data_IF_262201509382
#
_entry.id   IF_262201509382
#
_cell.length_a   1.000
_cell.length_b   1.000
_cell.length_c   1.000
_cell.angle_alpha   90.00
_cell.angle_beta   90.00
_cell.angle_gamma   90.00
#
_symmetry.space_group_name_H-M   'P 1'
#
loop_
_entity.id
_entity.type
_entity.pdbx_description
1 polymer ?
#
# COMPACT_ATOMS: atom_id res chain seq x y z
N UNK A 1 -37.22 40.97 5.93
CA UNK A 1 -36.17 41.23 5.33
C UNK A 1 -35.50 40.03 5.85
N UNK A 2 -35.70 38.60 5.50
CA UNK A 2 -34.75 37.71 5.45
C UNK A 2 -33.52 37.58 5.04
N UNK A 3 -32.40 37.64 5.75
CA UNK A 3 -30.86 37.09 5.38
C UNK A 3 -30.80 36.00 4.77
N UNK A 4 -30.66 35.64 3.78
CA UNK A 4 -30.23 34.20 3.04
C UNK A 4 -29.06 33.71 3.63
N UNK A 5 -28.58 32.97 4.46
CA UNK A 5 -27.42 32.41 4.96
C UNK A 5 -26.74 32.04 3.82
N UNK A 6 -25.54 32.61 3.23
CA UNK A 6 -25.04 31.99 1.99
C UNK A 6 -25.01 30.55 2.49
N UNK A 7 -24.93 29.40 1.70
CA UNK A 7 -24.30 28.15 1.52
C UNK A 7 -23.14 28.08 1.21
N UNK A 8 -22.19 27.85 2.04
CA UNK A 8 -20.91 27.78 1.68
C UNK A 8 -20.68 26.84 0.38
N UNK A 9 -20.01 27.05 -0.57
CA UNK A 9 -20.35 25.78 -2.23
C UNK A 9 -19.49 24.81 -1.25
N UNK A 10 -20.40 23.78 -1.62
CA UNK A 10 -19.85 22.58 -0.99
C UNK A 10 -18.42 21.95 -1.84
N UNK A 11 -17.82 21.92 -1.06
CA UNK A 11 -16.55 21.33 -1.82
C UNK A 11 -16.37 20.53 -2.58
N UNK A 12 -15.67 20.91 -4.10
CA UNK A 12 -15.75 19.86 -5.02
C UNK A 12 -14.01 20.19 -5.34
N UNK A 13 -14.42 18.49 -6.05
CA UNK A 13 -12.74 18.37 -6.53
C UNK A 13 -12.50 18.88 -7.61
N UNK A 14 -11.64 19.39 -8.45
CA UNK A 14 -11.11 19.98 -9.31
C UNK A 14 -11.18 19.23 -10.64
N UNK A 15 -11.67 19.13 -12.05
CA UNK A 15 -11.89 18.53 -12.89
C UNK A 15 -10.92 17.70 -13.11
N UNK A 16 -9.57 18.91 -13.17
CA UNK A 16 -8.20 17.78 -13.37
C UNK A 16 -7.61 16.02 -12.14
N UNK A 17 -8.55 16.73 -11.04
CA UNK A 17 -8.18 15.17 -10.16
C UNK A 17 -8.43 14.08 -10.89
N UNK A 18 -9.36 13.86 -11.52
CA UNK A 18 -9.92 12.71 -12.22
C UNK A 18 -8.63 11.99 -13.35
N UNK A 19 -8.18 13.25 -14.17
CA UNK A 19 -6.47 12.83 -14.81
C UNK A 19 -5.86 12.69 -14.03
N UNK A 20 -5.48 12.95 -12.90
CA UNK A 20 -4.34 13.04 -11.82
C UNK A 20 -4.22 11.49 -11.12
N UNK A 21 -5.86 10.88 -11.09
CA UNK A 21 -5.96 9.81 -10.27
C UNK A 21 -5.99 8.85 -11.42
N UNK A 22 -6.00 8.90 -12.84
CA UNK A 22 -5.94 8.20 -13.93
C UNK A 22 -4.43 7.90 -14.13
N UNK A 23 -3.34 8.65 -14.12
CA UNK A 23 -2.03 8.90 -14.09
C UNK A 23 -1.72 8.15 -12.79
N UNK A 24 -2.29 8.46 -11.83
CA UNK A 24 -1.33 7.31 -10.77
C UNK A 24 -1.85 6.20 -10.72
N UNK A 25 -3.39 5.58 -11.06
CA UNK A 25 -3.52 4.32 -11.24
C UNK A 25 -3.02 3.98 -12.48
N UNK A 26 -2.34 4.23 -13.38
CA UNK A 26 -1.28 3.37 -14.68
C UNK A 26 0.09 3.67 -13.78
N UNK A 27 0.22 4.54 -13.18
CA UNK A 27 1.78 3.98 -12.48
C UNK A 27 1.82 2.89 -11.43
N UNK A 28 1.13 3.45 -10.64
CA UNK A 28 0.35 2.00 -9.56
C UNK A 28 0.53 0.54 -9.80
N UNK A 29 -0.32 0.51 -11.06
CA UNK A 29 -0.84 -0.71 -11.55
C UNK A 29 0.67 -1.11 -12.49
N UNK A 30 1.30 -0.91 -13.49
CA UNK A 30 2.48 -0.69 -14.42
C UNK A 30 3.40 -1.53 -13.70
N UNK A 31 3.89 -0.36 -12.30
CA UNK A 31 4.80 -0.69 -11.00
C UNK A 31 4.58 -2.08 -10.72
N UNK A 32 3.80 -1.85 -9.98
CA UNK A 32 3.26 -3.79 -9.37
C UNK A 32 3.11 -4.72 -10.20
N UNK A 33 2.58 -4.64 -11.70
CA UNK A 33 2.45 -5.87 -12.49
C UNK A 33 3.34 -6.58 -13.24
N UNK A 34 4.14 -5.25 -13.44
CA UNK A 34 5.70 -5.40 -14.27
C UNK A 34 6.67 -6.40 -13.07
N UNK A 35 6.69 -6.37 -11.81
CA UNK A 35 7.36 -6.79 -11.04
C UNK A 35 6.86 -7.80 -10.19
N UNK A 36 5.80 -7.92 -9.87
CA UNK A 36 5.32 -8.81 -9.25
C UNK A 36 4.29 -10.20 -9.71
N UNK A 37 3.82 -9.49 -11.11
CA UNK A 37 2.72 -10.43 -12.44
C UNK A 37 3.72 -11.29 -13.01
N UNK A 38 5.17 -10.50 -13.35
CA UNK A 38 5.81 -11.33 -14.05
C UNK A 38 7.47 -11.73 -13.77
N UNK A 39 7.50 -11.28 -12.17
CA UNK A 39 8.80 -12.37 -11.78
C UNK A 39 8.77 -14.07 -11.44
N UNK A 40 7.92 -14.63 -11.20
CA UNK A 40 7.39 -15.74 -11.19
C UNK A 40 7.67 -16.51 -12.56
N UNK A 41 7.16 -16.20 -13.24
CA UNK A 41 7.37 -16.78 -14.90
C UNK A 41 8.30 -16.42 -15.54
N UNK A 42 9.20 -15.76 -15.44
CA UNK A 42 10.37 -15.62 -15.74
C UNK A 42 11.60 -16.06 -15.01
N UNK A 43 11.72 -17.04 -13.83
CA UNK A 43 12.30 -17.03 -12.99
C UNK A 43 13.24 -18.58 -13.22
N UNK A 44 12.38 -19.33 -14.26
CA UNK A 44 12.82 -20.94 -14.35
C UNK A 44 14.12 -20.20 -16.07
N UNK A 45 13.50 -19.36 -16.89
CA UNK A 45 14.24 -18.64 -17.91
C UNK A 45 15.59 -17.67 -17.39
N UNK A 46 15.16 -17.18 -16.37
CA UNK A 46 16.42 -16.61 -15.35
C UNK A 46 17.48 -17.48 -15.06
N UNK A 47 17.24 -18.53 -14.10
CA UNK A 47 17.82 -19.01 -13.88
C UNK A 47 18.66 -19.91 -15.06
N UNK A 48 18.49 -20.57 -16.20
CA UNK A 48 18.27 -21.08 -17.45
C UNK A 48 19.71 -19.95 -17.84
N UNK A 49 19.14 -19.38 -18.32
CA UNK A 49 20.27 -17.78 -18.72
C UNK A 49 21.50 -17.77 -17.76
N UNK A 50 21.38 -17.41 -16.96
CA UNK A 50 22.19 -16.74 -15.60
C UNK A 50 23.24 -17.96 -15.57
N UNK A 51 22.79 -19.41 -15.35
CA UNK A 51 23.76 -20.44 -15.14
C UNK A 51 23.65 -20.81 -13.71
N UNK A 52 22.28 -20.10 -13.25
CA UNK A 52 22.29 -20.06 -11.40
C UNK A 52 21.21 -20.64 -10.49
N UNK A 53 21.55 -21.36 -9.74
CA UNK A 53 20.17 -22.00 -9.03
C UNK A 53 18.91 -20.86 -8.56
N UNK A 54 18.13 -21.82 -8.05
CA UNK A 54 16.82 -21.15 -7.57
C UNK A 54 16.78 -20.09 -6.47
N UNK A 55 17.85 -20.84 -5.48
CA UNK A 55 18.16 -19.93 -4.42
C UNK A 55 18.88 -18.27 -4.74
N UNK A 56 20.00 -18.48 -5.63
CA UNK A 56 20.67 -17.13 -6.27
C UNK A 56 19.59 -16.06 -7.33
N UNK A 57 18.84 -17.13 -7.70
CA UNK A 57 18.05 -16.39 -9.02
C UNK A 57 16.48 -15.55 -8.12
N UNK A 58 15.99 -16.35 -6.74
CA UNK A 58 15.55 -15.44 -5.92
C UNK A 58 15.98 -13.97 -5.30
N UNK A 59 17.52 -14.40 -4.85
CA UNK A 59 17.33 -13.53 -3.86
C UNK A 59 17.35 -11.79 -4.58
N UNK A 60 17.14 -11.60 -5.84
CA UNK A 60 16.42 -10.54 -6.40
C UNK A 60 15.41 -9.69 -5.62
N UNK A 61 14.65 -10.65 -5.37
CA UNK A 61 13.03 -10.23 -4.66
C UNK A 61 13.56 -9.52 -2.85
N UNK A 62 14.48 -9.72 -1.99
CA UNK A 62 14.69 -9.93 -1.01
C UNK A 62 15.58 -8.40 -0.90
N UNK A 63 16.57 -8.59 -2.17
CA UNK A 63 17.51 -7.15 -2.58
C UNK A 63 16.01 -6.03 -3.21
N UNK A 64 15.32 -6.22 -3.50
CA UNK A 64 14.37 -5.00 -4.05
C UNK A 64 13.44 -4.86 -3.30
N UNK A 65 12.99 -5.60 -2.24
CA UNK A 65 12.21 -4.96 -1.46
C UNK A 65 12.69 -4.29 0.03
N UNK A 66 14.21 -4.76 0.18
CA UNK A 66 15.12 -3.57 1.11
C UNK A 66 15.48 -2.52 0.56
N UNK A 67 16.04 -2.42 -0.75
CA UNK A 67 15.88 -1.16 -1.44
C UNK A 67 14.68 -0.45 -1.56
N UNK A 68 13.77 -0.97 -1.72
CA UNK A 68 12.39 -0.37 -2.09
C UNK A 68 11.77 0.23 -0.73
N UNK A 69 12.18 -0.20 0.16
CA UNK A 69 11.72 -0.06 1.31
C UNK A 69 12.35 1.22 2.34
N UNK A 70 13.54 1.05 1.76
CA UNK A 70 15.00 2.28 2.37
C UNK A 70 14.56 3.33 1.68
N UNK A 71 13.88 3.25 0.15
CA UNK A 71 14.19 4.42 -0.24
C UNK A 71 13.18 5.42 -0.20
N UNK A 72 11.58 4.44 -0.10
CA UNK A 72 10.19 4.56 0.20
C UNK A 72 10.55 6.03 1.24
N UNK A 73 11.08 5.79 2.16
CA UNK A 73 11.25 7.04 2.92
C UNK A 73 12.13 8.62 2.03
N UNK A 74 13.08 7.81 1.43
CA UNK A 74 13.65 9.26 0.10
C UNK A 74 12.85 9.55 -0.45
N UNK A 75 12.20 8.79 -0.74
CA UNK A 75 11.33 9.35 -1.61
C UNK A 75 9.74 10.28 -1.89
N UNK A 76 9.85 9.87 -0.49
CA UNK A 76 8.73 10.34 0.74
C UNK A 76 8.93 11.83 1.05
N UNK A 77 10.57 12.30 1.13
CA UNK A 77 10.88 13.27 1.69
C UNK A 77 11.33 13.94 0.52
N UNK A 78 11.77 13.25 -0.61
CA UNK A 78 11.98 13.67 -1.88
C UNK A 78 10.38 14.82 -2.66
N UNK A 79 9.49 14.27 -2.45
CA UNK A 79 8.65 14.24 -3.00
C UNK A 79 7.57 15.76 -2.12
N UNK A 80 8.18 16.25 -0.89
CA UNK A 80 7.83 17.11 -0.44
C UNK A 80 8.79 18.37 -0.55
N UNK A 81 10.42 18.25 -1.31
CA UNK A 81 11.27 19.34 -1.54
C UNK A 81 11.25 19.40 -2.89
N UNK A 82 10.63 18.09 -3.86
CA UNK A 82 11.55 18.49 -5.40
C UNK A 82 9.49 18.37 -6.24
N UNK A 83 9.37 18.77 -7.23
CA UNK A 83 7.99 18.42 -7.88
C UNK A 83 7.68 16.70 -8.01
N UNK A 84 6.61 16.65 -8.04
CA UNK A 84 6.08 15.23 -7.76
C UNK A 84 6.17 14.15 -9.14
N UNK A 85 5.79 15.09 -10.12
CA UNK A 85 5.96 14.68 -11.43
C UNK A 85 7.85 14.33 -11.92
N UNK A 86 8.91 15.37 -11.22
CA UNK A 86 10.35 14.71 -11.60
C UNK A 86 10.10 13.69 -10.81
N UNK A 87 9.77 12.99 -9.74
CA UNK A 87 10.32 12.11 -8.93
C UNK A 87 9.74 10.86 -9.57
N UNK A 88 8.70 10.90 -9.92
CA UNK A 88 7.55 9.82 -10.32
C UNK A 88 8.51 10.20 -12.20
N UNK A 89 8.54 10.52 -12.78
CA UNK A 89 9.21 10.51 -14.04
C UNK A 89 10.85 9.85 -13.82
N UNK A 90 11.59 10.30 -12.69
CA UNK A 90 12.99 9.43 -12.68
C UNK A 90 12.49 7.88 -12.08
N UNK A 91 11.70 7.79 -11.28
CA UNK A 91 11.05 6.39 -10.68
C UNK A 91 10.58 5.12 -12.36
N UNK A 92 10.12 6.13 -12.92
CA UNK A 92 9.39 5.19 -13.80
C UNK A 92 10.85 5.76 -15.15
N UNK A 93 11.76 6.38 -15.22
CA UNK A 93 13.12 5.88 -16.12
C UNK A 93 13.83 4.94 -15.44
N UNK A 94 14.17 5.02 -14.18
CA UNK A 94 14.86 3.68 -13.38
C UNK A 94 14.14 2.58 -13.74
N UNK A 95 13.04 1.96 -13.60
CA UNK A 95 12.40 0.58 -14.22
C UNK A 95 12.74 0.49 -15.45
N UNK A 96 12.58 1.45 -16.43
CA UNK A 96 12.58 1.58 -18.01
C UNK A 96 13.73 0.95 -18.23
N UNK A 97 15.02 1.47 -17.52
CA UNK A 97 16.47 0.99 -17.31
C UNK A 97 17.01 -0.43 -16.96
N UNK A 98 15.92 -0.48 -15.53
CA UNK A 98 16.29 -1.96 -15.39
C UNK A 98 15.64 -2.62 -15.96
N UNK A 99 14.65 -3.08 -16.83
CA UNK A 99 14.02 -4.07 -17.62
C UNK A 99 14.45 -4.17 -18.73
N UNK A 100 15.23 -3.02 -19.16
CA UNK A 100 16.07 -2.67 -20.36
C UNK A 100 17.53 -3.50 -20.13
N UNK A 101 17.98 -3.45 -18.58
CA UNK A 101 19.25 -3.99 -18.26
C UNK A 101 18.87 -5.52 -18.19
N UNK A 102 17.75 -5.67 -17.64
CA UNK A 102 17.49 -7.30 -17.70
C UNK A 102 17.44 -7.99 -19.31
N UNK A 103 16.57 -7.16 -19.62
CA UNK A 103 16.49 -7.81 -21.04
C UNK A 103 18.24 -7.96 -22.25
N UNK A 104 19.22 -7.64 -21.89
CA UNK A 104 20.61 -7.05 -21.92
C UNK A 104 21.26 -8.48 -21.88
N UNK A 105 21.06 -8.28 -20.07
CA UNK A 105 22.46 -8.98 -19.34
C UNK A 105 22.05 -10.65 -19.41
N UNK A 106 23.25 -11.01 -18.95
CA UNK A 106 23.35 -12.66 -18.50
C UNK A 106 24.44 -13.10 -17.75
N UNK A 107 24.41 -11.59 -17.34
CA UNK A 107 25.30 -11.65 -15.41
C UNK A 107 24.65 -11.39 -14.09
N UNK A 108 24.96 -12.40 -13.31
CA UNK A 108 24.01 -12.68 -12.28
C UNK A 108 24.67 -11.18 -11.42
N UNK A 109 25.62 -10.56 -11.02
CA UNK A 109 25.69 -9.33 -11.03
C UNK A 109 25.30 -7.95 -11.41
N UNK A 110 24.79 -7.79 -12.25
CA UNK A 110 23.80 -6.83 -12.98
C UNK A 110 22.63 -7.21 -13.07
N UNK A 111 22.01 -8.65 -12.87
CA UNK A 111 21.01 -8.83 -12.43
C UNK A 111 20.43 -8.33 -11.41
N UNK A 112 21.05 -8.71 -10.45
CA UNK A 112 21.36 -8.03 -8.64
C UNK A 112 21.18 -6.21 -8.76
N UNK A 113 21.88 -5.71 -9.73
CA UNK A 113 21.97 -4.14 -9.80
C UNK A 113 20.55 -3.74 -10.70
N UNK A 114 20.17 -4.60 -11.16
CA UNK A 114 18.72 -4.11 -12.15
C UNK A 114 17.78 -3.97 -11.04
N UNK A 115 17.52 -5.19 -10.11
CA UNK A 115 16.82 -5.69 -9.35
C UNK A 115 16.55 -4.26 -7.80
N UNK A 116 18.03 -4.07 -7.16
CA UNK A 116 18.70 -3.11 -6.17
C UNK A 116 18.42 -2.09 -6.73
N UNK A 117 19.50 -1.13 -7.80
CA UNK A 117 19.40 -0.17 -7.89
C UNK A 117 18.80 0.56 -8.89
N UNK A 118 17.73 -0.02 -9.98
CA UNK A 118 16.91 0.34 -10.75
C UNK A 118 15.78 -0.08 -10.80
N UNK A 119 15.19 -0.89 -10.32
CA UNK A 119 13.99 -1.13 -10.30
C UNK A 119 13.47 -1.21 -8.41
N UNK A 120 14.25 -1.30 -7.55
CA UNK A 120 13.95 -0.62 -6.36
C UNK A 120 13.53 0.68 -6.06
N UNK A 121 14.34 1.74 -6.46
CA UNK A 121 14.16 3.08 -6.55
C UNK A 121 12.26 2.92 -7.27
N UNK A 122 12.70 2.76 -8.94
CA UNK A 122 11.08 2.82 -9.65
C UNK A 122 10.41 1.82 -8.48
N UNK A 123 10.14 1.31 -8.31
CA UNK A 123 9.13 0.60 -7.21
C UNK A 123 8.51 1.63 -6.11
N UNK A 124 9.66 2.01 -4.78
CA UNK A 124 9.54 3.13 -4.12
C UNK A 124 8.38 4.16 -4.50
N UNK A 125 9.06 4.81 -5.92
CA UNK A 125 8.38 5.88 -6.58
C UNK A 125 7.06 5.58 -6.99
N UNK A 126 6.54 4.58 -7.54
CA UNK A 126 5.70 3.35 -7.99
C UNK A 126 4.17 3.12 -6.86
N UNK A 127 4.94 2.52 -5.89
CA UNK A 127 4.44 2.72 -5.03
C UNK A 127 3.92 4.02 -3.54
N UNK A 128 4.80 4.54 -3.49
CA UNK A 128 4.81 6.07 -2.96
C UNK A 128 3.84 7.14 -3.18
N UNK A 129 4.28 7.28 -4.23
CA UNK A 129 3.90 8.96 -4.84
C UNK A 129 2.29 8.87 -5.72
N UNK A 130 2.32 7.40 -6.35
CA UNK A 130 0.38 7.56 -7.14
C UNK A 130 -0.54 7.44 -5.60
N UNK A 131 -0.58 7.31 -4.17
CA UNK A 131 -1.22 7.94 -2.95
C UNK A 131 -0.90 9.01 -2.80
N UNK A 132 0.35 9.64 -3.40
CA UNK A 132 0.33 11.23 -2.51
C UNK A 132 -0.35 12.24 -3.62
N UNK A 133 -0.15 11.86 -5.27
CA UNK A 133 -1.01 12.64 -5.87
C UNK A 133 -2.27 12.93 -5.61
N UNK A 134 -3.21 11.59 -5.54
CA UNK A 134 -4.70 11.61 -5.32
C UNK A 134 -4.72 12.27 -4.33
N UNK A 135 -3.88 11.64 -2.84
CA UNK A 135 -3.79 12.94 -1.93
C UNK A 135 -3.77 14.44 -1.89
N UNK A 136 -3.13 14.91 -2.60
CA UNK A 136 -2.94 16.60 -3.11
C UNK A 136 -4.20 16.99 -3.82
N UNK A 137 -4.75 16.09 -4.37
CA UNK A 137 -5.63 16.79 -5.72
C UNK A 137 -7.66 16.13 -5.09
N UNK A 138 -7.56 15.46 -4.22
CA UNK A 138 -9.00 14.88 -3.85
C UNK A 138 -9.22 15.61 -2.35
N UNK A 139 -10.40 16.48 -2.37
CA UNK A 139 -10.86 17.34 -1.33
C UNK A 139 -11.62 16.26 -0.69
N UNK A 140 -12.30 15.86 -1.82
CA UNK A 140 -13.87 14.95 -1.23
C UNK A 140 -14.04 13.63 -1.98
N UNK A 141 -14.48 12.52 -1.38
CA UNK A 141 -14.24 10.82 -1.78
C UNK A 141 -12.87 10.51 -1.98
N UNK A 142 -11.73 11.20 -1.27
CA UNK A 142 -10.54 10.55 -0.90
C UNK A 142 -10.61 8.95 -1.10
N UNK A 143 -10.98 8.73 -0.42
CA UNK A 143 -10.55 6.95 -0.03
C UNK A 143 -11.10 6.35 -0.72
N UNK A 144 -12.45 6.76 -2.15
CA UNK A 144 -12.36 5.83 -3.25
C UNK A 144 -11.68 6.21 -4.29
N UNK A 145 -11.04 7.18 -4.16
CA UNK A 145 -10.67 7.39 -5.54
C UNK A 145 -8.67 6.75 -4.95
N UNK A 146 -8.11 6.90 -3.82
CA UNK A 146 -7.62 6.29 -2.96
C UNK A 146 -7.63 4.20 -3.51
N UNK A 147 -8.88 3.93 -2.97
CA UNK A 147 -9.56 2.68 -3.35
C UNK A 147 -9.14 2.05 -4.54
N UNK A 148 -9.70 2.94 -5.75
CA UNK A 148 -9.78 2.94 -7.13
C UNK A 148 -8.50 2.59 -7.91
N UNK A 149 -7.42 3.81 -7.05
CA UNK A 149 -5.74 3.72 -7.61
C UNK A 149 -4.74 2.43 -7.20
N UNK A 150 -5.46 2.40 -5.96
CA UNK A 150 -4.78 1.15 -4.77
C UNK A 150 -4.94 -0.39 -5.88
N UNK A 151 -5.68 -0.52 -6.63
CA UNK A 151 -6.73 -1.88 -7.20
C UNK A 151 -5.78 -2.22 -8.22
N UNK A 152 -4.92 -3.47 -7.81
CA UNK A 152 -3.97 -3.73 -8.74
C UNK A 152 -4.48 -4.51 -9.77
N UNK A 153 -5.23 -3.89 -11.04
CA UNK A 153 -6.11 -4.88 -11.93
C UNK A 153 -4.81 -5.96 -12.65
N UNK A 154 -4.08 -4.38 -13.17
CA UNK A 154 -3.18 -5.32 -14.28
C UNK A 154 -2.40 -6.99 -13.84
N UNK A 155 -2.27 -6.59 -12.78
CA UNK A 155 -1.59 -8.15 -12.32
C UNK A 155 -2.13 -9.24 -12.35
N UNK A 156 -3.19 -9.37 -12.32
CA UNK A 156 -4.28 -10.26 -12.92
C UNK A 156 -3.98 -10.72 -14.19
N UNK A 157 -3.64 -9.98 -15.01
CA UNK A 157 -3.51 -10.59 -16.79
C UNK A 157 -1.94 -10.70 -17.00
N UNK A 158 -1.03 -9.97 -16.11
CA UNK A 158 0.44 -9.93 -16.56
C UNK A 158 1.27 -11.36 -16.58
N UNK A 159 0.62 -11.93 -15.90
CA UNK A 159 1.32 -13.69 -15.72
C UNK A 159 0.65 -14.22 -17.23
N UNK A 160 -0.15 -14.07 -17.46
CA UNK A 160 -0.87 -14.74 -19.05
C UNK A 160 0.11 -13.87 -19.98
N UNK A 161 0.13 -12.66 -20.60
CA UNK A 161 0.73 -11.67 -21.84
C UNK A 161 2.13 -12.09 -21.14
N UNK A 162 2.78 -12.24 -19.92
CA UNK A 162 4.50 -12.28 -19.78
C UNK A 162 4.53 -13.92 -20.15
N UNK A 163 3.93 -15.00 -19.96
CA UNK A 163 4.16 -16.31 -20.54
C UNK A 163 3.94 -16.16 -21.82
N UNK A 164 2.80 -15.16 -22.63
CA UNK A 164 2.93 -15.65 -24.09
C UNK A 164 3.96 -14.85 -24.58
N UNK A 165 4.72 -13.60 -24.39
CA UNK A 165 5.78 -13.19 -24.74
C UNK A 165 7.06 -14.20 -24.66
N UNK A 166 7.06 -14.37 -23.33
CA UNK A 166 7.90 -15.62 -23.48
C UNK A 166 8.56 -16.73 -24.20
N UNK A 167 7.19 -17.60 -23.92
CA UNK A 167 7.11 -18.37 -25.31
C UNK A 167 7.45 -18.50 -26.87
N UNK A 168 6.69 -16.96 -26.97
CA UNK A 168 7.24 -16.91 -28.91
C UNK A 168 8.36 -15.97 -28.82
N UNK A 169 9.35 -15.16 -27.72
CA UNK A 169 10.08 -14.42 -28.62
C UNK A 169 11.19 -14.76 -27.25
N UNK A 170 10.99 -15.52 -26.34
CA UNK A 170 12.65 -15.78 -25.34
C UNK A 170 12.56 -14.86 -24.04
N UNK A 171 12.97 -14.84 -23.37
CA UNK A 171 13.13 -13.62 -21.91
C UNK A 171 13.50 -12.39 -22.28
N UNK A 172 14.23 -11.98 -23.34
CA UNK A 172 15.08 -10.86 -23.69
C UNK A 172 14.13 -9.82 -24.18
N UNK A 173 13.03 -10.33 -25.13
CA UNK A 173 11.60 -9.70 -25.31
C UNK A 173 10.53 -9.81 -23.98
N UNK A 174 10.84 -10.40 -23.94
CA UNK A 174 9.92 -10.17 -22.50
C UNK A 174 9.97 -9.31 -21.87
N UNK A 175 11.39 -9.31 -21.17
CA UNK A 175 11.97 -7.98 -20.62
C UNK A 175 11.54 -6.54 -21.16
N UNK A 176 12.08 -6.82 -22.36
CA UNK A 176 11.93 -5.83 -23.45
C UNK A 176 10.69 -5.14 -23.34
N UNK A 177 9.26 -5.86 -23.35
CA UNK A 177 8.04 -5.69 -23.20
C UNK A 177 7.90 -4.88 -21.85
N UNK A 178 8.36 -5.36 -20.49
CA UNK A 178 7.96 -4.80 -19.21
C UNK A 178 8.94 -3.07 -19.70
N UNK A 179 9.72 -3.41 -20.10
CA UNK A 179 10.58 -2.02 -19.73
C UNK A 179 9.73 -0.90 -21.01
N UNK A 180 9.01 -1.20 -22.38
CA UNK A 180 8.06 -0.45 -23.26
C UNK A 180 6.94 -0.47 -21.96
N UNK A 181 6.41 -1.03 -21.21
CA UNK A 181 4.85 -1.27 -20.59
C UNK A 181 5.32 -0.01 -19.37
N UNK A 182 6.98 -0.11 -18.54
CA UNK A 182 7.30 1.28 -17.68
C UNK A 182 7.11 2.07 -18.52
N UNK A 183 8.19 2.56 -19.88
CA UNK A 183 7.68 3.92 -20.48
C UNK A 183 6.66 3.99 -20.73
N UNK A 184 5.51 3.60 -20.89
CA UNK A 184 4.07 4.06 -20.63
C UNK A 184 3.61 4.74 -19.35
N UNK A 185 4.52 4.53 -18.42
CA UNK A 185 4.40 5.40 -16.91
C UNK A 185 5.22 7.13 -16.87
N UNK A 186 6.47 6.71 -17.98
CA UNK A 186 7.22 7.83 -18.32
C UNK A 186 6.31 8.65 -18.96
N UNK A 187 5.69 8.42 -20.33
CA UNK A 187 4.81 9.28 -20.74
C UNK A 187 3.40 9.53 -19.96
N UNK A 188 3.02 9.23 -19.29
CA UNK A 188 1.64 9.45 -18.33
C UNK A 188 2.75 10.64 -17.34
N UNK A 189 3.49 10.19 -16.72
CA UNK A 189 4.49 11.26 -15.97
C UNK A 189 4.60 12.73 -16.40
N UNK A 190 4.86 12.88 -17.71
CA UNK A 190 4.71 14.45 -18.51
C UNK A 190 3.99 14.97 -17.98
N UNK A 191 2.85 14.09 -17.71
CA UNK A 191 1.42 14.96 -17.75
C UNK A 191 1.08 15.61 -16.39
N UNK A 192 1.74 15.00 -15.27
CA UNK A 192 1.17 15.17 -14.03
C UNK A 192 1.42 17.21 -13.60
N UNK A 193 0.63 17.46 -13.15
CA UNK A 193 0.36 18.11 -12.32
C UNK A 193 0.55 18.59 -11.12
N UNK A 194 1.28 19.40 -9.85
CA UNK A 194 1.76 18.43 -8.92
C UNK A 194 0.83 18.73 -8.00
N UNK A 195 -0.04 20.18 -8.00
CA UNK A 195 -1.09 20.93 -7.24
C UNK A 195 -2.18 21.52 -7.74
N UNK A 196 -3.44 21.36 -7.79
CA UNK A 196 -4.39 22.27 -7.78
C UNK A 196 -4.01 23.75 -7.66
N UNK A 197 -4.30 24.51 -9.38
CA UNK A 197 -4.83 25.51 -9.12
C UNK A 197 -4.96 26.41 -7.95
N UNK A 198 -4.11 27.51 -7.48
CA UNK A 198 -4.81 28.37 -6.35
C UNK A 198 -4.80 27.54 -5.00
N UNK A 199 -4.30 26.47 -4.66
CA UNK A 199 -3.57 26.11 -4.01
C UNK A 199 -2.59 26.54 -2.68
N UNK A 200 -1.59 27.32 -3.64
CA UNK A 200 -0.64 28.29 -2.65
C UNK A 200 -0.67 29.34 -2.13
N UNK A 201 -2.43 29.76 -2.63
CA UNK A 201 -3.02 31.06 -2.38
C UNK A 201 -3.66 30.86 -0.87
N UNK A 202 -4.53 29.56 -0.82
CA UNK A 202 -4.81 28.58 0.36
C UNK A 202 -4.06 28.78 1.58
N UNK A 203 -2.67 27.86 1.21
CA UNK A 203 -2.12 27.89 2.15
C UNK A 203 -1.83 28.83 3.03
N UNK A 204 -1.21 29.98 1.92
CA UNK A 204 -0.44 31.59 2.36
C UNK A 204 -1.73 31.83 3.34
N UNK A 205 -2.86 32.15 2.31
CA UNK A 205 -4.23 32.67 3.30
C UNK A 205 -4.30 32.02 5.03
N UNK A 206 -3.88 31.12 5.01
CA UNK A 206 -4.75 30.03 6.18
C UNK A 206 -3.33 30.17 7.47
N UNK A 207 -2.13 30.30 6.94
CA UNK A 207 -0.97 31.03 7.73
C UNK A 207 -1.08 32.34 8.46
N UNK A 208 -1.67 33.29 7.02
CA UNK A 208 -2.08 34.62 7.78
C UNK A 208 -3.55 34.58 8.32
N UNK A 209 -4.59 34.14 9.03
CA UNK A 209 -5.56 34.66 9.32
C UNK A 209 -5.67 33.36 10.63
N UNK A 210 -4.55 32.95 11.30
CA UNK A 210 -4.21 32.75 12.69
C UNK A 210 -5.39 31.27 12.98
N UNK A 211 -5.60 30.40 12.46
CA UNK A 211 -6.03 29.33 13.00
C UNK A 211 -5.54 28.38 13.68
N UNK A 212 -5.65 28.99 14.86
CA UNK A 212 -4.90 28.40 16.46
C UNK A 212 -5.50 27.20 16.44
N UNK A 213 -6.19 26.13 15.99
CA UNK A 213 -7.09 24.75 16.13
C UNK A 213 -6.44 23.71 15.09
N UNK A 214 -5.79 23.97 14.20
CA UNK A 214 -5.54 23.08 13.16
C UNK A 214 -4.30 23.12 12.38
N UNK A 215 -3.32 24.17 12.48
CA UNK A 215 -1.95 24.78 12.26
C UNK A 215 -1.25 23.91 12.55
N UNK A 216 -1.16 22.47 13.68
CA UNK A 216 0.12 22.16 14.12
C UNK A 216 0.21 21.08 13.56
N UNK A 217 -0.04 21.11 12.22
CA UNK A 217 0.38 20.11 11.28
C UNK A 217 1.85 20.68 10.15
N UNK A 218 2.51 21.29 10.41
CA UNK A 218 3.43 21.96 10.09
C UNK A 218 4.23 20.49 9.24
N UNK A 219 5.19 20.84 8.22
CA UNK A 219 5.94 19.57 7.84
C UNK A 219 6.82 18.41 8.49
N UNK A 220 6.13 17.55 9.25
CA UNK A 220 6.24 16.95 10.11
C UNK A 220 7.61 15.96 9.58
N UNK A 221 8.80 16.31 10.68
CA UNK A 221 10.27 16.01 10.79
C UNK A 221 9.80 14.20 10.37
N UNK A 222 10.60 13.04 10.14
CA UNK A 222 10.69 11.69 10.06
C UNK A 222 11.21 11.41 11.76
N UNK A 223 11.69 12.12 12.32
CA UNK A 223 11.72 12.49 13.61
C UNK A 223 10.56 12.20 14.51
N UNK A 224 10.40 13.05 14.52
CA UNK A 224 8.37 13.75 15.17
C UNK A 224 8.01 12.91 14.38
N UNK A 225 7.62 12.09 13.30
CA UNK A 225 6.91 10.88 12.85
C UNK A 225 7.00 9.56 13.79
N UNK A 226 8.45 9.36 13.49
CA UNK A 226 8.76 8.28 14.67
C UNK A 226 8.49 8.58 16.48
N UNK A 227 8.45 9.59 16.90
CA UNK A 227 8.33 9.90 18.27
C UNK A 227 6.72 10.23 18.40
N UNK A 228 6.32 9.87 17.49
CA UNK A 228 5.13 10.27 17.72
C UNK A 228 4.06 8.83 17.63
N UNK A 229 3.53 8.88 18.74
CA UNK A 229 2.72 7.03 19.19
C UNK A 229 1.36 6.86 18.07
N UNK A 230 1.02 7.88 18.02
CA UNK A 230 -0.15 8.35 16.58
C UNK A 230 0.33 7.27 15.18
N UNK A 231 1.85 7.86 14.75
CA UNK A 231 2.12 6.98 13.69
C UNK A 231 2.31 5.59 14.12
N UNK A 232 3.14 5.22 15.49
CA UNK A 232 3.18 4.05 15.53
C UNK A 232 1.85 3.29 15.61
N UNK A 233 0.28 3.53 15.92
CA UNK A 233 -0.90 2.79 16.13
C UNK A 233 -0.94 2.42 15.01
N UNK A 234 -0.97 3.46 13.82
CA UNK A 234 -1.33 3.45 12.44
C UNK A 234 -0.72 2.25 11.51
N UNK A 235 0.94 2.59 11.85
CA UNK A 235 1.98 1.79 11.17
C UNK A 235 1.10 -0.05 11.71
N UNK A 236 1.60 0.03 13.47
CA UNK A 236 1.23 -1.46 13.64
C UNK A 236 0.23 -1.97 13.07
N UNK A 237 -1.35 -1.22 13.08
CA UNK A 237 -2.54 -1.67 12.59
C UNK A 237 -2.26 -2.13 10.89
N UNK A 238 -1.44 -1.61 10.41
CA UNK A 238 -1.23 -1.83 8.99
C UNK A 238 0.02 -2.90 8.90
N UNK A 239 0.69 -2.89 9.48
CA UNK A 239 1.96 -4.17 9.49
C UNK A 239 1.23 -5.44 9.96
N UNK A 240 0.09 -5.04 10.82
CA UNK A 240 -0.51 -6.59 11.25
C UNK A 240 -1.52 -7.01 9.77
N UNK A 241 -2.29 -6.15 9.34
CA UNK A 241 -3.08 -6.80 8.08
C UNK A 241 -2.28 -7.23 7.15
N UNK A 242 -1.05 -6.18 6.91
CA UNK A 242 0.21 -6.84 5.86
C UNK A 242 0.54 -8.22 6.01
N UNK A 243 1.17 -8.43 7.45
CA UNK A 243 1.54 -9.68 7.84
C UNK A 243 0.44 -10.75 7.81
N UNK A 244 -0.93 -10.97 7.81
CA UNK A 244 -1.85 -11.50 7.76
C UNK A 244 -1.97 -11.97 6.26
N UNK A 245 -2.22 -10.94 5.51
CA UNK A 245 -2.19 -11.40 3.94
C UNK A 245 -1.10 -11.88 3.21
N UNK A 246 0.08 -11.64 3.77
CA UNK A 246 1.71 -12.37 3.27
C UNK A 246 1.67 -13.80 3.97
N UNK A 247 1.36 -14.13 5.14
CA UNK A 247 1.00 -15.25 5.85
C UNK A 247 0.24 -16.55 4.86
N UNK A 248 -0.86 -15.70 5.08
CA UNK A 248 -2.09 -16.30 4.31
C UNK A 248 -1.64 -16.98 2.71
N UNK A 249 -1.21 -15.96 2.34
CA UNK A 249 -0.82 -16.16 0.70
C UNK A 249 0.29 -17.23 0.66
N UNK A 250 1.29 -17.22 1.40
CA UNK A 250 2.59 -17.81 1.34
C UNK A 250 2.20 -19.38 1.87
N UNK A 251 1.53 -19.40 2.71
CA UNK A 251 1.22 -20.56 3.83
C UNK A 251 -0.01 -21.51 3.24
N UNK A 252 -0.76 -20.59 2.42
CA UNK A 252 -2.45 -21.22 2.16
C UNK A 252 -2.13 -22.89 1.77
N UNK A 253 -1.37 -23.17 0.73
CA UNK A 253 -1.51 -24.81 0.45
C UNK A 253 -0.71 -25.51 1.64
N UNK A 254 -0.01 -25.22 2.41
CA UNK A 254 0.50 -26.35 3.73
C UNK A 254 -1.05 -26.16 4.24
N UNK A 255 -1.65 -25.07 4.43
CA UNK A 255 -2.63 -24.55 5.67
C UNK A 255 -3.73 -25.47 5.44
N UNK A 256 -4.61 -25.49 3.98
CA UNK A 256 -5.14 -26.27 3.20
C UNK A 256 -4.80 -27.70 3.25
N UNK A 257 -3.65 -27.99 3.27
CA UNK A 257 -3.76 -29.78 3.55
C UNK A 257 -3.86 -29.66 5.24
N UNK A 258 -3.53 -29.43 6.36
CA UNK A 258 -3.91 -29.23 7.54
C UNK A 258 -5.29 -29.51 7.64
N UNK A 259 -6.04 -29.19 6.92
CA UNK A 259 -7.43 -28.74 6.91
C UNK A 259 -8.27 -30.63 6.16
N UNK A 260 -7.25 -31.05 5.65
CA UNK A 260 -7.86 -32.28 4.90
C UNK A 260 -8.12 -31.65 3.09
N UNK A 261 -7.84 -30.02 2.96
CA UNK A 261 -7.99 -30.33 1.25
C UNK A 261 -7.25 -30.66 0.04
N UNK A 262 -7.25 -30.38 -0.68
CA UNK A 262 -6.91 -30.77 -2.18
C UNK A 262 -5.95 -29.76 -2.44
N UNK A 263 -4.59 -29.68 -3.28
CA UNK A 263 -4.27 -28.77 -3.49
C UNK A 263 -4.82 -27.92 -4.45
N UNK A 264 -5.61 -28.45 -5.40
CA UNK A 264 -6.92 -27.57 -6.11
C UNK A 264 -7.95 -26.75 -5.37
N UNK A 265 -8.38 -27.16 -3.97
CA UNK A 265 -9.22 -26.60 -3.49
C UNK A 265 -8.49 -25.46 -2.41
N UNK A 266 -6.92 -25.56 -2.13
CA UNK A 266 -6.20 -24.60 -1.30
C UNK A 266 -6.00 -23.70 -2.57
N UNK A 267 -5.73 -24.09 -4.20
CA UNK A 267 -5.40 -22.47 -5.12
C UNK A 267 -6.70 -22.01 -5.33
N UNK A 268 -7.81 -22.62 -4.91
CA UNK A 268 -8.99 -22.12 -5.33
C UNK A 268 -9.34 -20.99 -3.99
N UNK A 269 -9.02 -21.18 -3.09
CA UNK A 269 -8.66 -20.10 -1.75
C UNK A 269 -8.10 -19.41 -2.33
N UNK A 270 -6.97 -18.73 -2.63
CA UNK A 270 -6.07 -18.10 -3.32
C UNK A 270 -6.53 -17.12 -4.56
N UNK A 271 -7.14 -18.08 -5.35
CA UNK A 271 -7.76 -17.15 -6.23
C UNK A 271 -9.21 -16.27 -5.88
N UNK A 272 -9.98 -17.01 -4.72
CA UNK A 272 -11.10 -15.81 -4.08
C UNK A 272 -10.34 -14.85 -3.13
N UNK A 273 -9.27 -15.19 -2.64
CA UNK A 273 -8.60 -14.47 -1.95
C UNK A 273 -8.14 -13.35 -2.71
N UNK A 274 -7.73 -13.39 -3.66
CA UNK A 274 -7.08 -12.68 -4.53
C UNK A 274 -7.40 -11.39 -5.39
N UNK A 275 -9.27 -12.41 -5.94
CA UNK A 275 -10.34 -11.62 -6.65
C UNK A 275 -11.59 -11.22 -5.73
N UNK A 276 -11.84 -11.21 -4.56
CA UNK A 276 -12.38 -10.26 -3.22
C UNK A 276 -11.84 -9.20 -3.02
N UNK A 277 -10.63 -9.54 -3.21
CA UNK A 277 -9.37 -8.47 -2.48
C UNK A 277 -9.49 -7.45 -3.01
N UNK A 278 -9.47 -7.44 -4.31
CA UNK A 278 -9.69 -6.61 -5.72
C UNK A 278 -10.84 -5.72 -5.54
N UNK A 279 -12.02 -5.86 -4.64
CA UNK A 279 -13.26 -5.45 -4.09
C UNK A 279 -13.30 -4.47 -2.76
N UNK A 280 -12.19 -5.19 -2.17
CA UNK A 280 -11.49 -4.77 -0.96
C UNK A 280 -11.27 -3.45 -0.87
N UNK A 281 -10.35 -3.26 -2.02
CA UNK A 281 -9.96 -1.79 -1.82
C UNK A 281 -10.61 -0.70 -2.61
N UNK A 282 -11.19 -0.75 -2.92
CA UNK A 282 -12.90 0.16 -3.31
C UNK A 282 -13.72 0.27 -2.02
N UNK A 283 -14.33 -0.68 -1.28
CA UNK A 283 -15.06 -0.92 -0.74
C UNK A 283 -14.58 -0.04 0.90
N UNK A 284 -13.12 -0.53 0.95
CA UNK A 284 -12.64 -0.32 2.21
C UNK A 284 -12.15 1.30 2.22
N UNK A 285 -12.40 1.95 0.83
CA UNK A 285 -11.86 3.22 0.49
C UNK A 285 -13.04 4.08 0.84
N UNK A 286 -13.75 3.19 0.52
CA UNK A 286 -15.61 4.18 0.71
C UNK A 286 -15.69 4.18 2.04
N UNK A 287 -15.71 3.07 2.62
CA UNK A 287 -15.81 3.26 4.64
C UNK A 287 -15.14 4.17 5.32
N UNK A 288 -13.54 4.30 4.12
CA UNK A 288 -12.77 5.71 4.75
C UNK A 288 -13.35 6.42 5.01
N UNK A 289 -13.85 6.96 3.75
CA UNK A 289 -14.72 8.29 3.58
C UNK A 289 -15.87 8.77 4.07
N UNK A 290 -16.40 7.49 4.89
CA UNK A 290 -17.65 7.61 5.39
C UNK A 290 -17.42 7.73 6.89
N UNK A 291 -16.16 7.28 7.70
CA UNK A 291 -16.20 6.73 9.11
C UNK A 291 -15.13 8.04 9.50
N UNK A 292 -14.17 8.18 8.41
CA UNK A 292 -12.33 8.74 8.64
C UNK A 292 -11.68 7.72 8.33
N UNK A 293 -10.64 7.67 8.08
CA UNK A 293 -9.25 6.75 7.66
C UNK A 293 -9.42 5.99 9.33
N UNK A 294 -8.99 6.75 10.14
CA UNK A 294 -8.73 5.86 11.60
C UNK A 294 -9.71 5.21 11.78
N UNK A 295 -11.13 5.29 11.97
CA UNK A 295 -12.00 4.43 12.47
C UNK A 295 -12.04 3.30 11.62
N UNK A 296 -11.67 3.63 10.17
CA UNK A 296 -12.16 2.41 9.36
C UNK A 296 -11.02 1.58 9.39
N UNK A 297 -9.68 2.07 10.14
CA UNK A 297 -8.36 0.93 10.03
C UNK A 297 -9.01 0.09 11.21
N UNK A 298 -9.59 1.26 12.36
CA UNK A 298 -9.71 -0.05 13.55
C UNK A 298 -10.23 -0.67 13.45
N UNK A 299 -11.64 -0.50 12.77
CA UNK A 299 -12.71 -2.03 12.31
C UNK A 299 -12.33 -2.75 11.45
N UNK A 300 -11.61 -2.44 10.24
CA UNK A 300 -10.97 -2.69 9.38
C UNK A 300 -9.76 -4.59 9.64
N UNK A 301 -9.05 -4.02 10.91
CA UNK A 301 -7.92 -4.40 11.94
C UNK A 301 -8.75 -5.66 12.90
N UNK A 302 -9.99 -5.29 13.42
CA UNK A 302 -10.70 -5.49 14.47
C UNK A 302 -11.55 -6.96 13.41
N UNK A 303 -12.37 -6.50 12.82
CA UNK A 303 -12.87 -7.36 11.71
C UNK A 303 -12.35 -8.54 11.18
N UNK A 304 -10.86 -7.98 10.73
CA UNK A 304 -9.67 -8.81 10.01
C UNK A 304 -9.45 -10.08 11.04
N UNK A 305 -9.54 -9.58 12.79
CA UNK A 305 -8.61 -10.48 13.94
C UNK A 305 -10.47 -11.35 13.77
N UNK A 306 -11.06 -10.94 14.23
CA UNK A 306 -12.43 -11.84 14.29
C UNK A 306 -12.17 -13.37 12.99
N UNK A 307 -12.16 -12.51 11.73
CA UNK A 307 -11.87 -13.77 10.48
C UNK A 307 -10.97 -14.96 10.97
N UNK A 308 -9.77 -13.83 11.57
CA UNK A 308 -8.72 -15.21 11.36
C UNK A 308 -8.78 -16.17 12.95
N UNK A 309 -9.34 -15.41 13.46
CA UNK A 309 -10.29 -16.35 14.44
C UNK A 309 -10.99 -17.46 14.51
N UNK A 310 -11.91 -16.91 13.36
CA UNK A 310 -12.63 -18.07 12.99
C UNK A 310 -12.17 -19.27 11.71
N UNK A 311 -10.92 -19.29 11.54
CA UNK A 311 -10.00 -20.24 10.55
C UNK A 311 -10.17 -21.29 11.97
N UNK A 312 -9.51 -21.10 13.16
CA UNK A 312 -9.55 -21.83 13.67
C UNK A 312 -10.60 -23.36 14.18
N UNK A 313 -11.85 -22.63 13.67
CA UNK A 313 -12.94 -23.33 14.31
C UNK A 313 -13.16 -24.61 11.99
N UNK A 314 -13.63 -25.78 12.45
CA UNK A 314 -13.17 -26.76 11.62
C UNK A 314 -14.48 -26.83 10.42
N UNK A 315 -14.30 -25.62 9.54
CA UNK A 315 -15.79 -25.60 8.91
C UNK A 315 -15.53 -26.03 7.97
N UNK A 316 -17.02 -26.47 7.23
CA UNK A 316 -17.07 -26.73 5.59
C UNK A 316 -16.83 -25.87 4.87
N UNK A 317 -16.04 -26.27 3.76
CA UNK A 317 -15.25 -26.30 2.92
C UNK A 317 -15.88 -24.49 2.09
N UNK A 318 -17.19 -24.84 1.98
CA UNK A 318 -17.74 -23.63 1.46
C UNK A 318 -17.83 -22.18 2.66
N UNK A 319 -17.88 -22.23 3.87
CA UNK A 319 -17.95 -21.34 5.24
C UNK A 319 -16.19 -21.21 5.09
N UNK A 320 -15.76 -22.26 4.66
CA UNK A 320 -13.38 -21.46 4.50
C UNK A 320 -13.20 -20.73 3.13
N UNK A 321 -14.08 -20.69 2.15
CA UNK A 321 -14.11 -20.05 1.00
C UNK A 321 -14.53 -17.97 1.74
N UNK A 322 -15.57 -18.57 1.95
CA UNK A 322 -16.33 -16.75 2.31
C UNK A 322 -15.51 -16.20 3.13
N UNK A 323 -14.98 -16.92 4.56
CA UNK A 323 -13.88 -16.55 5.42
C UNK A 323 -12.74 -15.78 4.73
N UNK A 324 -11.56 -16.79 3.91
CA UNK A 324 -10.76 -16.52 3.56
C UNK A 324 -10.60 -14.84 2.21
N UNK A 325 -11.95 -15.15 1.49
CA UNK A 325 -12.60 -14.22 0.77
C UNK A 325 -12.48 -13.06 1.87
N UNK A 326 -13.29 -12.97 2.68
CA UNK A 326 -13.90 -11.65 3.36
C UNK A 326 -12.14 -11.38 4.13
N UNK A 327 -11.11 -12.23 4.59
CA UNK A 327 -9.82 -12.09 4.61
C UNK A 327 -8.93 -11.59 3.46
N UNK A 328 -9.31 -11.42 2.62
CA UNK A 328 -8.86 -10.78 1.54
C UNK A 328 -9.10 -9.60 1.01
N UNK A 329 -10.69 -9.61 1.54
CA UNK A 329 -11.09 -7.89 1.58
C UNK A 329 -10.60 -7.28 2.55
N UNK A 330 -10.39 -7.76 3.54
CA UNK A 330 -9.66 -6.95 4.50
C UNK A 330 -8.01 -6.02 3.98
N UNK A 331 -7.49 -7.23 3.56
CA UNK A 331 -5.95 -7.31 3.58
C UNK A 331 -5.59 -6.10 2.30
N UNK A 332 -6.63 -6.16 1.39
CA UNK A 332 -6.00 -5.27 -0.01
C UNK A 332 -7.13 -3.78 0.85
N UNK A 333 -7.86 -3.89 1.59
CA UNK A 333 -8.74 -2.69 2.17
C UNK A 333 -7.73 -1.82 3.06
N UNK A 334 -6.50 -2.33 3.41
CA UNK A 334 -5.68 -1.71 4.36
C UNK A 334 -4.73 -0.35 4.02
N UNK A 335 -4.08 -0.45 2.58
CA UNK A 335 -3.50 0.47 2.04
C UNK A 335 -4.75 1.95 1.40
N UNK A 336 -5.38 1.79 1.16
CA UNK A 336 -6.35 3.00 0.93
C UNK A 336 -6.72 3.91 2.28
N UNK A 337 -7.39 2.89 3.06
CA UNK A 337 -7.58 3.28 4.57
C UNK A 337 -6.49 3.96 5.34
N UNK A 338 -5.37 3.65 5.29
CA UNK A 338 -4.13 3.73 5.91
C UNK A 338 -3.92 5.07 5.18
N UNK A 339 -3.76 5.27 3.89
CA UNK A 339 -3.47 6.60 2.86
C UNK A 339 -4.76 7.66 4.18
N UNK A 340 -5.51 6.98 3.94
CA UNK A 340 -6.60 8.10 4.80
C UNK A 340 -6.27 8.39 5.78
N UNK A 341 -6.28 7.64 6.66
CA UNK A 341 -6.04 8.18 8.19
C UNK A 341 -4.70 8.55 8.51
N UNK A 342 -3.27 8.74 7.76
CA UNK A 342 -1.90 9.13 7.83
C UNK A 342 -2.06 10.73 7.19
N UNK A 343 -3.09 11.11 6.27
CA UNK A 343 -3.43 12.41 5.36
C UNK A 343 -4.41 13.15 6.46
N UNK A 344 -5.24 12.69 7.13
CA UNK A 344 -6.22 13.15 8.32
C UNK A 344 -4.95 13.31 9.46
N UNK A 345 -3.80 12.21 9.60
CA UNK A 345 -3.67 13.03 11.07
C UNK A 345 -2.20 13.61 10.63
N UNK A 346 -1.61 13.54 9.85
CA UNK A 346 -0.72 14.39 9.85
C UNK A 346 -0.75 15.41 7.99
N UNK A 347 -1.17 15.48 8.17
CA UNK A 347 -1.96 16.67 7.14
C UNK A 347 -1.29 15.82 5.61
N UNK A 348 -1.80 16.90 4.29
CA UNK A 348 -1.12 16.27 3.25
C UNK A 348 0.37 16.19 2.55
N UNK A 349 0.85 17.41 3.33
CA UNK A 349 2.41 17.87 2.83
C UNK A 349 3.20 16.71 3.76
N UNK A 350 3.26 16.31 4.60
CA UNK A 350 3.24 15.29 5.42
C UNK A 350 3.08 14.16 5.58
N UNK A 351 2.03 13.63 4.00
CA UNK A 351 1.74 12.37 3.91
C UNK A 351 2.49 11.61 3.21
N UNK A 352 3.49 11.38 2.21
CA UNK A 352 4.13 11.11 1.59
C UNK A 352 5.39 10.55 2.31
N UNK A 353 5.55 11.57 3.26
CA UNK A 353 6.92 11.01 4.20
C UNK A 353 6.48 10.33 5.27
N UNK A 354 5.06 10.37 5.52
CA UNK A 354 4.67 9.18 6.54
C UNK A 354 4.48 8.11 6.03
N UNK A 355 4.21 8.03 4.99
CA UNK A 355 3.59 6.68 4.28
C UNK A 355 4.92 6.10 3.52
N UNK A 356 6.09 6.59 3.58
CA UNK A 356 7.29 6.20 2.99
C UNK A 356 7.67 5.79 4.18
N UNK A 357 7.88 6.32 5.55
CA UNK A 357 8.49 5.59 6.58
C UNK A 357 7.23 4.48 7.33
N UNK A 358 6.08 4.18 6.86
CA UNK A 358 5.26 3.35 7.18
C UNK A 358 5.85 2.08 6.05
N UNK A 359 5.92 2.22 4.72
CA UNK A 359 6.77 1.04 4.11
C UNK A 359 7.98 0.99 4.60
N UNK A 360 9.38 1.28 5.44
CA UNK A 360 10.48 0.96 6.09
C UNK A 360 9.38 0.44 7.50
N UNK A 361 9.41 0.72 8.38
CA UNK A 361 8.73 -0.36 9.21
C UNK A 361 8.13 -1.29 9.56
N UNK A 362 7.45 -1.07 8.25
CA UNK A 362 6.56 -2.93 7.64
C UNK A 362 8.03 -3.72 7.48
N UNK A 363 8.81 -3.41 6.73
CA UNK A 363 10.18 -4.45 5.91
C UNK A 363 9.93 -5.80 7.28
N UNK A 364 10.71 -5.37 8.46
CA UNK A 364 10.97 -6.45 9.03
C UNK A 364 9.71 -7.59 9.56
N UNK A 365 8.69 -6.83 9.30
CA UNK A 365 7.26 -7.98 9.93
C UNK A 365 6.95 -8.66 8.53
N UNK A 366 7.47 -8.26 7.30
CA UNK A 366 6.95 -8.49 5.66
C UNK A 366 8.10 -9.23 5.40
N UNK A 367 9.25 -9.80 5.98
CA UNK A 367 10.34 -10.49 5.98
C UNK A 367 9.92 -11.53 6.78
N UNK A 368 9.63 -11.23 8.49
CA UNK A 368 9.84 -11.96 9.45
C UNK A 368 8.71 -12.87 9.55
N UNK A 369 7.46 -12.49 9.06
CA UNK A 369 6.30 -13.39 9.28
C UNK A 369 5.80 -14.67 8.61
N UNK A 370 6.69 -15.00 7.54
CA UNK A 370 6.62 -16.08 6.79
C UNK A 370 7.73 -17.49 7.54
N UNK A 371 8.67 -16.75 7.85
CA UNK A 371 9.51 -17.70 8.80
C UNK A 371 8.84 -18.17 9.87
N UNK A 372 8.57 -16.90 10.48
CA UNK A 372 7.77 -17.28 12.01
C UNK A 372 6.51 -18.13 11.69
N UNK A 373 5.81 -18.22 11.33
CA UNK A 373 4.78 -18.82 10.55
C UNK A 373 4.81 -20.70 10.14
N UNK A 374 6.27 -20.39 9.68
CA UNK A 374 6.97 -21.63 9.44
C UNK A 374 7.48 -22.56 10.38
N UNK A 375 7.97 -21.80 11.68
CA UNK A 375 8.80 -22.22 12.47
C UNK A 375 7.78 -22.71 13.54
N UNK A 376 6.64 -22.10 13.86
CA UNK A 376 5.43 -22.48 14.34
C UNK A 376 5.03 -23.50 14.06
N UNK A 377 4.50 -24.09 12.69
CA UNK A 377 4.71 -25.36 12.39
C UNK A 377 5.74 -26.07 12.61
N UNK A 378 6.56 -25.94 12.40
CA UNK A 378 7.66 -27.56 12.25
C UNK A 378 7.81 -27.34 13.72
N UNK A 379 7.58 -26.85 14.43
CA UNK A 379 7.46 -27.43 16.31
C UNK A 379 6.20 -27.71 16.90
N UNK A 380 5.34 -27.60 16.16
CA UNK A 380 3.83 -28.02 16.79
C UNK A 380 3.03 -28.78 15.44
N UNK A 381 3.54 -29.04 14.71
CA UNK A 381 2.96 -29.83 13.42
C UNK A 381 1.62 -29.28 13.04
N UNK A 382 1.19 -27.81 13.89
CA UNK A 382 -0.07 -26.93 13.07
C UNK A 382 0.13 -25.67 12.82
N UNK A 383 -0.74 -24.93 12.10
CA UNK A 383 -1.07 -23.44 11.61
C UNK A 383 -1.59 -22.58 13.09
N UNK A 384 -2.64 -23.79 13.98
CA UNK A 384 -2.80 -23.02 14.59
C UNK A 384 -2.63 -21.60 15.43
N UNK A 385 -1.29 -22.04 16.08
CA UNK A 385 -0.37 -20.94 17.09
C UNK A 385 -0.03 -19.92 16.20
N UNK A 386 0.04 -19.59 14.65
CA UNK A 386 0.19 -19.26 13.71
C UNK A 386 -0.98 -17.89 13.70
N UNK A 387 -2.21 -19.14 13.43
CA UNK A 387 -3.06 -18.29 13.28
C UNK A 387 -3.52 -17.39 14.16
N UNK A 388 -3.61 -18.04 15.52
CA UNK A 388 -3.80 -17.40 16.88
C UNK A 388 -2.84 -15.88 17.37
N UNK A 389 -1.54 -16.18 16.86
CA UNK A 389 -0.61 -15.31 16.66
C UNK A 389 -1.15 -13.99 15.96
N UNK A 390 -1.65 -14.33 14.63
CA UNK A 390 -1.66 -13.15 13.70
C UNK A 390 -3.42 -12.65 14.31
N UNK A 391 -4.49 -13.42 14.65
CA UNK A 391 -5.61 -12.72 15.45
C UNK A 391 -5.19 -12.30 16.59
N UNK A 392 -4.37 -12.29 17.40
CA UNK A 392 -3.69 -11.59 18.68
C UNK A 392 -2.96 -10.17 18.40
N UNK A 393 -2.63 -10.34 17.32
CA UNK A 393 -1.55 -9.45 16.78
C UNK A 393 -3.02 -8.05 16.23
N UNK A 394 -3.52 -8.16 15.36
CA UNK A 394 -4.56 -8.06 14.83
C UNK A 394 -5.24 -7.20 15.85
N UNK A 395 -5.75 -8.01 16.74
CA UNK A 395 -6.40 -6.95 17.88
C UNK A 395 -5.94 -6.28 18.78
N UNK A 396 -4.76 -6.76 19.19
CA UNK A 396 -4.13 -5.59 19.87
C UNK A 396 -4.04 -4.09 19.16
N UNK A 397 -3.50 -4.71 17.68
CA UNK A 397 -3.36 -3.31 16.64
C UNK A 397 -4.85 -2.32 16.74
N UNK A 398 -5.72 -2.83 16.88
CA UNK A 398 -7.07 -2.29 16.88
C UNK A 398 -7.63 -1.81 18.21
N UNK A 399 -7.04 -2.28 19.20
CA UNK A 399 -7.29 -1.74 20.12
C UNK A 399 -6.53 -0.31 20.97
N UNK A 400 -5.27 -0.68 20.20
CA UNK A 400 -4.17 0.91 20.12
C UNK A 400 -4.59 1.67 19.45
N UNK A 401 -5.10 1.74 18.41
CA UNK A 401 -5.89 2.56 17.28
C UNK A 401 -7.17 3.05 18.26
N UNK A 402 -8.13 2.27 18.70
CA UNK A 402 -8.87 2.97 19.38
C UNK A 402 -8.89 4.00 20.52
N UNK A 403 -8.00 3.06 21.58
CA UNK A 403 -7.29 3.89 22.99
C UNK A 403 -6.30 5.50 22.14
N UNK A 404 -5.98 5.43 21.53
CA UNK A 404 -4.94 6.66 21.30
C UNK A 404 -6.01 7.75 20.45
N UNK A 405 -7.62 7.11 20.32
CA UNK A 405 -8.58 8.28 19.82
C UNK A 405 -8.94 8.66 20.82
N UNK A 406 -9.45 7.94 21.94
CA UNK A 406 -10.80 8.28 23.56
C UNK A 406 -9.64 9.23 24.23
N UNK A 407 -7.66 9.28 24.04
CA UNK A 407 -7.07 10.63 24.72
C UNK A 407 -7.94 11.93 24.11
N UNK A 408 -8.13 12.19 22.74
CA UNK A 408 -7.94 13.54 22.24
C UNK A 408 -9.91 13.93 22.97
N UNK A 409 -10.57 13.24 22.53
CA UNK A 409 -11.80 13.40 23.24
C UNK A 409 -11.94 13.95 25.06
N UNK A 410 -10.91 13.65 25.61
CA UNK A 410 -10.92 14.07 26.83
C UNK A 410 -10.64 15.17 27.08
N UNK A 411 -8.76 15.42 26.24
CA UNK A 411 -8.11 16.64 26.10
C UNK A 411 -8.82 18.07 25.67
N UNK A 412 -10.21 17.58 24.52
CA UNK A 412 -11.03 18.62 24.18
C UNK A 412 -11.69 19.15 25.27
N UNK A 413 -12.80 18.27 25.92
CA UNK A 413 -13.12 18.00 26.86
C UNK A 413 -12.64 19.40 28.52
N UNK A 414 -11.63 19.32 28.61
CA UNK A 414 -10.87 20.41 29.85
C UNK A 414 -10.41 21.36 29.52
N UNK A 415 -10.96 22.21 28.20
CA UNK A 415 -10.84 23.31 28.10
C UNK A 415 -11.75 23.93 28.76
N UNK A 416 -11.37 24.85 29.70
CA UNK A 416 -12.55 26.06 30.06
C UNK A 416 -13.42 26.98 29.09
N UNK A 417 -14.72 27.24 28.78
CA UNK A 417 -14.74 28.03 27.85
C UNK A 417 -14.38 29.27 28.27
N UNK A 418 -13.94 30.51 27.33
CA UNK A 418 -13.32 31.29 27.64
C UNK A 418 -14.71 32.58 28.22
N UNK A 419 -15.03 32.35 29.36
CA UNK A 419 -15.62 33.71 30.06
C UNK A 419 -15.92 34.74 28.91
N UNK A 420 -16.78 35.04 28.79
CA UNK A 420 -17.34 35.94 27.89
C UNK A 420 -17.55 37.10 29.03
N UNK A 421 -16.48 37.90 29.40
CA UNK A 421 -16.74 39.55 30.00
C UNK A 421 -17.01 40.06 29.05
N UNK A 422 -18.45 40.65 29.64
CA UNK A 422 -19.43 42.05 28.82
C UNK A 422 -18.91 42.70 29.20
N UNK A 423 -18.85 44.16 28.73
CA UNK A 423 -18.24 45.49 29.02
C UNK A 423 -19.47 46.22 30.12
#
# INVERSE_FOLDING_TARGET
MSAEAGAEPAARNDPRALRMAAIAFVNYNITIACIWGSFSVLLSSVETRLGVGRELSTLAVPVLNLVTALLAVMVGALATRLSLRLVMLVGAALSVAGFALLAATASYPLYLVAFGLLLGPGMAAGVVLPPTLVTRWYLVNRGRALGIVSTPVVITVMPLVTTWVLQAHGLPMAYAMLAALSAVSVIANLFIIDRPPGSEAASASADAHGAHGLAAAGDASMVQLLRSPRFWTLALAFMASAAGSIILTAHMAPMARTWGLSATLAATLLSVQSLVGMGGTVLFGWVADKLGGVRALALLVFDAALLWALLLLHMPFAATVVVIGLIGLHGAGAVPVLSVALSERFGRESFSRAYGLVNLVNLPVSVLCVPAAALVYARTGSYAGAIVGEAVFLMLASLLVLAARRGRDKSSASEPSPTLERP
#
